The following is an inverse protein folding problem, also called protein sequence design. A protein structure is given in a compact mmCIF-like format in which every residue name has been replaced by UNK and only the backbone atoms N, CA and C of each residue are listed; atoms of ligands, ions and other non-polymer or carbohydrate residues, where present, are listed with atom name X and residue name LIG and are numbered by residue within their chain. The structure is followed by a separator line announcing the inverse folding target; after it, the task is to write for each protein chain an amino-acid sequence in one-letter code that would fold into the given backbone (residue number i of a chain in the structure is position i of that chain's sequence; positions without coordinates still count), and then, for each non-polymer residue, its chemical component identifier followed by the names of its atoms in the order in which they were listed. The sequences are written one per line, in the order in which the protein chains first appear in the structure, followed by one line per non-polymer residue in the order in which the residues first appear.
data_IF_964451992361
#
_entry.id   IF_964451992361
#
_cell.length_a   1.000
_cell.length_b   1.000
_cell.length_c   1.000
_cell.angle_alpha   90.00
_cell.angle_beta   90.00
_cell.angle_gamma   90.00
#
_symmetry.space_group_name_H-M   'P 1'
#
loop_
_entity.id
_entity.type
_entity.pdbx_description
1 polymer ?
#
# COMPACT_ATOMS: atom_id res chain seq x y z
N UNK A 1 -49.71 -29.85 18.20
CA UNK A 1 -49.47 -28.44 17.98
C UNK A 1 -48.25 -27.97 17.11
N UNK A 2 -48.18 -28.35 15.86
CA UNK A 2 -46.65 -28.09 15.58
C UNK A 2 -46.49 -26.49 15.62
N UNK A 3 -45.27 -26.03 16.27
CA UNK A 3 -44.84 -25.11 16.21
C UNK A 3 -43.90 -24.27 15.00
N UNK A 4 -44.97 -24.10 13.99
CA UNK A 4 -44.10 -23.63 12.87
C UNK A 4 -42.63 -23.10 13.30
N UNK A 5 -41.30 -23.13 12.72
CA UNK A 5 -40.46 -22.40 12.79
C UNK A 5 -40.05 -21.75 11.30
N UNK A 6 -40.31 -19.98 11.77
CA UNK A 6 -39.97 -19.61 10.39
C UNK A 6 -38.41 -19.19 11.21
N UNK A 7 -37.31 -19.10 9.69
CA UNK A 7 -36.05 -18.66 10.09
C UNK A 7 -35.90 -17.44 10.25
N UNK A 8 -35.55 -16.42 11.57
CA UNK A 8 -35.46 -15.14 11.43
C UNK A 8 -33.94 -14.94 9.82
N UNK A 9 -34.24 -13.75 9.64
CA UNK A 9 -33.76 -13.00 8.19
C UNK A 9 -34.01 -11.35 8.50
N UNK A 10 -32.06 -11.37 8.15
CA UNK A 10 -31.87 -10.24 8.17
C UNK A 10 -31.76 -8.98 9.45
N UNK A 11 -32.57 -7.91 9.37
CA UNK A 11 -32.54 -7.62 10.75
C UNK A 11 -32.98 -8.27 11.69
N UNK A 12 -33.08 -9.07 11.73
CA UNK A 12 -34.10 -10.21 12.98
C UNK A 12 -32.97 -10.88 13.82
N UNK A 13 -31.69 -11.18 12.94
CA UNK A 13 -29.91 -11.92 13.59
C UNK A 13 -29.34 -10.68 14.07
N UNK A 14 -29.30 -11.26 15.35
CA UNK A 14 -27.88 -10.41 16.43
C UNK A 14 -26.68 -10.95 15.70
N UNK A 15 -25.94 -10.25 15.81
CA UNK A 15 -24.75 -10.59 15.62
C UNK A 15 -23.88 -11.80 16.24
N UNK A 16 -24.29 -11.84 17.66
CA UNK A 16 -24.11 -12.87 18.29
C UNK A 16 -24.98 -13.85 18.51
N UNK A 17 -25.94 -14.47 17.76
CA UNK A 17 -26.24 -15.36 17.68
C UNK A 17 -25.92 -16.89 16.73
N UNK A 18 -26.10 -17.23 17.50
CA UNK A 18 -25.62 -19.06 16.91
C UNK A 18 -25.92 -19.01 15.21
N UNK A 19 -24.84 -19.36 14.40
CA UNK A 19 -25.41 -19.43 13.28
C UNK A 19 -25.33 -20.82 12.61
N UNK A 20 -24.85 -21.66 13.57
CA UNK A 20 -24.87 -23.40 13.19
C UNK A 20 -24.80 -23.76 14.22
N UNK A 21 -25.13 -24.96 14.59
CA UNK A 21 -24.71 -25.47 15.59
C UNK A 21 -23.37 -27.03 15.04
N UNK A 22 -22.78 -26.97 14.01
CA UNK A 22 -21.56 -27.52 13.56
C UNK A 22 -20.30 -25.92 13.63
N UNK A 23 -20.96 -24.90 13.44
CA UNK A 23 -19.88 -24.00 13.64
C UNK A 23 -20.26 -22.35 14.81
N UNK A 24 -20.36 -23.27 16.17
CA UNK A 24 -20.12 -22.06 17.05
C UNK A 24 -19.92 -20.91 17.12
N UNK A 25 -18.78 -20.89 16.14
CA UNK A 25 -17.49 -19.51 16.60
C UNK A 25 -17.69 -18.69 15.33
N UNK A 26 -19.05 -19.31 14.08
CA UNK A 26 -19.25 -18.74 13.32
C UNK A 26 -19.98 -17.72 13.25
N UNK A 27 -19.95 -15.82 13.10
CA UNK A 27 -20.80 -14.85 13.56
C UNK A 27 -21.36 -14.33 12.32
N UNK A 28 -22.57 -13.12 12.10
CA UNK A 28 -23.26 -12.72 11.63
C UNK A 28 -22.81 -11.48 10.77
N UNK A 29 -22.90 -10.98 9.51
CA UNK A 29 -22.10 -9.75 9.38
C UNK A 29 -23.38 -9.66 8.24
N UNK A 30 -24.08 -8.20 8.02
CA UNK A 30 -25.23 -7.83 7.33
C UNK A 30 -23.63 -6.24 6.74
N UNK A 31 -23.44 -6.39 5.13
CA UNK A 31 -22.61 -5.58 4.80
C UNK A 31 -23.58 -4.92 3.24
N UNK A 32 -23.96 -3.62 3.42
CA UNK A 32 -24.74 -3.26 2.53
C UNK A 32 -26.21 -4.13 2.45
N UNK A 33 -26.81 -5.00 1.56
CA UNK A 33 -27.92 -5.88 1.41
C UNK A 33 -26.93 -7.38 1.30
N UNK A 34 -26.02 -7.38 1.42
CA UNK A 34 -25.27 -8.88 1.43
C UNK A 34 -25.07 -9.18 3.14
N UNK A 35 -25.92 -10.56 3.21
CA UNK A 35 -25.82 -11.42 4.31
C UNK A 35 -24.37 -12.25 4.34
N UNK A 36 -23.44 -12.21 5.40
CA UNK A 36 -22.63 -12.56 5.80
C UNK A 36 -22.02 -13.34 6.95
N UNK A 37 -21.62 -15.00 6.96
CA UNK A 37 -21.27 -15.46 7.95
C UNK A 37 -20.43 -16.55 7.57
N UNK A 38 -19.68 -16.66 8.79
CA UNK A 38 -18.96 -17.29 9.07
C UNK A 38 -17.18 -16.10 9.79
N UNK A 39 -16.35 -16.23 9.10
CA UNK A 39 -15.30 -15.73 9.19
C UNK A 39 -14.56 -14.17 8.46
N UNK A 40 -14.38 -13.81 8.89
CA UNK A 40 -13.62 -12.36 8.42
C UNK A 40 -11.77 -12.75 7.71
N UNK A 41 -11.11 -12.86 6.44
CA UNK A 41 -9.67 -13.13 6.39
C UNK A 41 -8.73 -11.90 6.24
N UNK A 42 -8.24 -11.44 7.11
CA UNK A 42 -6.93 -10.69 6.61
C UNK A 42 -5.61 -11.00 6.17
N UNK A 43 -4.81 -10.15 4.77
CA UNK A 43 -3.70 -10.75 4.64
C UNK A 43 -3.12 -9.31 4.08
N UNK A 44 -1.72 -9.48 4.80
CA UNK A 44 -0.67 -8.51 4.73
C UNK A 44 0.33 -9.24 3.59
N UNK A 45 0.88 -8.24 2.58
CA UNK A 45 1.89 -8.48 2.33
C UNK A 45 3.15 -7.49 1.98
N UNK A 46 4.16 -7.71 1.70
CA UNK A 46 5.08 -7.05 1.25
C UNK A 46 4.45 -6.09 -0.13
N UNK A 47 4.73 -4.53 -0.16
CA UNK A 47 4.92 -3.64 -1.34
C UNK A 47 5.56 -2.89 -1.76
N UNK A 48 7.01 -3.18 -1.17
CA UNK A 48 7.93 -2.02 -1.45
C UNK A 48 8.31 -2.43 -2.72
N UNK A 49 8.13 -1.56 -4.11
CA UNK A 49 8.27 -1.14 -5.22
C UNK A 49 9.85 -1.93 -6.03
N UNK A 50 10.65 -2.06 -4.54
CA UNK A 50 12.05 -2.86 -5.41
C UNK A 50 12.12 -4.17 -5.54
N UNK A 51 11.16 -4.72 -4.31
CA UNK A 51 10.74 -5.89 -4.39
C UNK A 51 10.33 -6.46 -5.61
N UNK A 52 11.58 -7.63 -6.07
CA UNK A 52 11.38 -8.31 -7.27
C UNK A 52 9.47 -8.95 -7.26
N UNK A 53 9.40 -9.61 -6.49
CA UNK A 53 7.86 -9.93 -6.40
C UNK A 53 7.20 -9.76 -4.76
N UNK A 54 6.50 -9.60 -4.31
CA UNK A 54 5.37 -9.27 -3.35
C UNK A 54 5.31 -10.92 -2.62
N UNK A 55 5.58 -10.84 -1.16
CA UNK A 55 5.18 -12.21 -0.48
C UNK A 55 4.00 -12.06 0.42
N UNK A 56 3.03 -12.43 0.70
CA UNK A 56 1.88 -12.49 1.95
C UNK A 56 2.78 -13.05 3.37
N UNK A 57 2.93 -12.33 4.13
CA UNK A 57 3.59 -12.48 5.22
C UNK A 57 2.96 -12.80 6.83
N UNK A 58 1.34 -12.16 6.38
CA UNK A 58 0.74 -12.33 8.05
C UNK A 58 -0.68 -12.89 7.11
N UNK A 59 -1.13 -14.29 7.81
CA UNK A 59 -2.83 -14.11 7.70
C UNK A 59 -3.25 -14.39 9.14
N UNK A 60 -4.74 -13.38 8.95
CA UNK A 60 -5.36 -13.37 10.20
C UNK A 60 -6.88 -13.99 9.90
N UNK A 61 -7.62 -14.78 10.50
CA UNK A 61 -8.90 -15.42 10.32
C UNK A 61 -9.75 -15.02 11.78
N UNK A 62 -10.67 -14.35 11.39
CA UNK A 62 -11.08 -13.66 12.86
C UNK A 62 -13.07 -13.93 13.17
N UNK A 63 -13.83 -13.96 13.59
CA UNK A 63 -15.06 -14.15 13.55
C UNK A 63 -15.33 -12.70 12.37
N UNK A 64 -16.36 -12.55 11.76
CA UNK A 64 -16.86 -11.55 10.87
C UNK A 64 -16.99 -10.32 11.02
N UNK A 65 -17.88 -10.57 12.60
CA UNK A 65 -17.69 -8.72 12.87
C UNK A 65 -16.63 -8.27 13.75
N UNK A 66 -15.32 -9.17 13.71
CA UNK A 66 -14.01 -8.22 14.42
C UNK A 66 -13.63 -7.03 13.27
N UNK A 67 -13.50 -6.13 14.05
CA UNK A 67 -13.04 -4.77 12.82
C UNK A 67 -11.80 -5.07 12.53
N UNK A 68 -11.33 -4.28 11.08
CA UNK A 68 -10.00 -4.44 10.51
C UNK A 68 -9.24 -3.40 11.55
N UNK A 69 -9.63 -2.51 11.92
CA UNK A 69 -8.64 -1.43 13.32
C UNK A 69 -8.30 -2.60 14.03
N UNK A 70 -9.00 -3.12 14.63
CA UNK A 70 -8.89 -4.77 15.65
C UNK A 70 -7.78 -5.90 14.90
N UNK A 71 -7.66 -6.25 13.96
CA UNK A 71 -6.77 -6.93 13.44
C UNK A 71 -5.25 -6.62 12.73
N UNK A 72 -5.35 -5.16 12.29
CA UNK A 72 -4.14 -4.57 12.48
C UNK A 72 -3.02 -4.33 13.52
N UNK A 73 -3.90 -3.80 15.04
CA UNK A 73 -3.37 -3.64 16.17
C UNK A 73 -2.57 -4.93 16.46
N UNK A 74 -3.61 -6.01 16.44
CA UNK A 74 -2.76 -7.36 16.86
C UNK A 74 -2.21 -7.61 15.89
N UNK A 75 -2.22 -7.35 14.70
CA UNK A 75 -0.83 -7.88 13.71
C UNK A 75 0.67 -7.62 14.20
N UNK A 76 0.06 -5.86 13.91
CA UNK A 76 1.91 -4.72 14.07
C UNK A 76 3.04 -5.53 15.08
N UNK A 77 2.98 -5.71 15.54
CA UNK A 77 3.72 -6.14 17.07
C UNK A 77 4.60 -7.08 16.49
N UNK A 78 3.86 -8.37 15.56
CA UNK A 78 4.53 -9.59 14.74
C UNK A 78 4.87 -8.91 13.36
N UNK A 79 4.82 -8.37 13.05
CA UNK A 79 4.97 -7.85 11.61
C UNK A 79 6.27 -6.67 11.84
N UNK A 80 6.49 -6.14 13.12
CA UNK A 80 7.50 -5.16 13.74
C UNK A 80 8.54 -6.51 13.87
N UNK A 81 8.70 -7.40 14.44
CA UNK A 81 9.59 -8.61 14.92
C UNK A 81 10.38 -8.79 13.68
N UNK A 82 9.10 -9.68 12.90
CA UNK A 82 9.55 -10.25 11.79
C UNK A 82 10.13 -9.52 10.51
N UNK A 83 10.04 -8.45 10.59
CA UNK A 83 9.95 -7.18 9.12
C UNK A 83 10.41 -5.77 9.77
N UNK A 84 10.85 -5.08 8.59
CA UNK A 84 11.53 -3.85 9.07
C UNK A 84 10.85 -2.79 8.44
N UNK A 85 9.06 -3.12 8.57
CA UNK A 85 8.26 -2.34 8.22
C UNK A 85 7.68 -0.89 8.63
N UNK A 86 7.80 -0.16 8.04
CA UNK A 86 8.26 1.38 8.43
C UNK A 86 6.51 1.92 7.92
N UNK A 87 6.24 1.65 6.47
CA UNK A 87 4.66 1.51 6.43
C UNK A 87 4.23 0.38 6.04
N UNK A 88 2.55 0.90 6.05
CA UNK A 88 1.31 -0.21 6.04
C UNK A 88 0.62 0.69 5.80
N UNK A 89 0.14 0.08 4.08
CA UNK A 89 -0.85 0.30 2.79
C UNK A 89 -2.29 -0.07 3.50
N UNK A 90 -3.20 0.49 3.88
CA UNK A 90 -4.90 0.11 3.78
C UNK A 90 -5.78 0.11 3.37
N UNK A 91 -6.79 -0.39 3.31
CA UNK A 91 -8.17 0.53 3.09
C UNK A 91 -8.67 1.59 4.36
N UNK A 92 -9.65 2.04 3.73
CA UNK A 92 -10.45 3.17 4.67
C UNK A 92 -11.11 2.41 5.88
N UNK A 93 -10.97 0.99 6.11
CA UNK A 93 -11.88 0.21 7.01
C UNK A 93 -10.90 0.22 8.47
N UNK A 94 -9.50 0.55 8.16
CA UNK A 94 -8.35 0.36 9.21
C UNK A 94 -8.03 1.23 9.77
N UNK A 95 -9.51 2.84 10.01
CA UNK A 95 -8.38 3.94 10.09
C UNK A 95 -9.20 4.34 11.61
N UNK A 96 -8.55 4.25 12.98
CA UNK A 96 -9.10 4.71 13.74
C UNK A 96 -7.92 5.70 14.93
N UNK A 97 -8.85 6.67 16.45
CA UNK A 97 -7.81 7.32 16.85
C UNK A 97 -6.78 6.30 17.29
N UNK A 98 -7.05 4.95 18.06
CA UNK A 98 -6.60 3.83 18.41
C UNK A 98 -5.66 3.11 17.89
N UNK A 99 -5.61 3.48 16.58
CA UNK A 99 -4.63 2.36 15.65
C UNK A 99 -3.67 3.98 15.56
N UNK A 100 -4.13 5.08 15.34
CA UNK A 100 -2.97 6.36 15.04
C UNK A 100 -1.84 6.30 16.39
N UNK A 101 -2.78 5.63 17.85
CA UNK A 101 -1.89 6.03 18.61
C UNK A 101 -0.86 4.67 18.62
N UNK A 102 -0.98 3.49 18.12
CA UNK A 102 -0.03 1.99 18.29
C UNK A 102 0.62 2.51 16.93
N UNK A 103 0.10 2.82 15.67
CA UNK A 103 1.09 3.08 14.51
C UNK A 103 1.94 4.29 15.02
N UNK A 104 1.74 5.27 15.75
CA UNK A 104 2.76 6.39 16.21
C UNK A 104 3.61 5.64 17.56
N UNK A 105 3.61 4.32 18.27
CA UNK A 105 4.64 4.23 19.08
C UNK A 105 5.31 3.05 18.22
N UNK A 106 4.64 2.33 17.43
CA UNK A 106 5.39 1.38 16.61
C UNK A 106 6.72 2.11 15.68
N UNK A 107 6.16 4.05 15.53
CA UNK A 107 7.35 4.15 14.53
C UNK A 107 6.67 3.50 12.89
N UNK A 108 5.17 3.30 12.81
CA UNK A 108 5.20 2.82 11.29
C UNK A 108 4.18 4.17 10.96
N UNK A 109 4.25 4.09 9.53
CA UNK A 109 3.59 5.43 9.22
C UNK A 109 2.01 4.44 8.31
N UNK A 110 0.91 5.08 8.67
CA UNK A 110 -0.38 4.22 8.09
C UNK A 110 -0.85 5.30 6.67
N UNK A 111 -0.52 4.34 5.80
CA UNK A 111 -1.50 5.73 4.11
C UNK A 111 -2.63 4.27 4.26
N UNK A 112 -3.51 5.47 3.93
CA UNK A 112 -5.13 4.85 3.47
C UNK A 112 -5.31 4.93 2.13
N UNK A 113 -5.76 3.97 1.39
CA UNK A 113 -6.24 4.49 -0.07
C UNK A 113 -7.37 4.59 -0.32
N UNK A 114 -8.25 4.85 0.99
CA UNK A 114 -9.76 5.07 1.58
C UNK A 114 -9.44 6.27 2.42
N UNK A 115 -10.41 7.12 2.91
CA UNK A 115 -10.50 7.51 4.01
C UNK A 115 -11.89 7.80 4.04
N UNK A 116 -12.50 7.50 5.10
CA UNK A 116 -14.20 7.57 5.66
C UNK A 116 -14.64 8.68 6.63
N UNK A 117 -15.54 9.38 6.14
CA UNK A 117 -15.80 10.48 6.35
C UNK A 117 -16.13 11.71 5.64
N UNK A 118 -16.82 13.19 6.17
CA UNK A 118 -17.35 14.29 4.90
C UNK A 118 -15.97 14.83 4.63
N UNK A 119 -15.62 14.70 3.20
CA UNK A 119 -14.63 15.85 3.09
C UNK A 119 -15.19 17.22 3.26
N UNK A 120 -14.49 18.08 3.03
CA UNK A 120 -14.90 19.85 2.81
C UNK A 120 -15.67 19.84 1.44
N UNK A 121 -16.65 20.58 1.33
CA UNK A 121 -17.15 21.30 0.16
C UNK A 121 -15.98 21.80 -0.85
N UNK A 122 -16.16 21.78 -2.13
CA UNK A 122 -15.08 21.40 -3.07
C UNK A 122 -14.55 22.70 -3.00
N UNK A 123 -15.31 23.28 -2.81
CA UNK A 123 -15.23 25.45 -2.95
C UNK A 123 -14.66 25.62 -1.60
N UNK A 124 -14.54 24.93 -0.43
CA UNK A 124 -13.62 25.31 1.18
C UNK A 124 -12.51 24.67 1.05
N UNK A 125 -11.73 25.31 2.02
CA UNK A 125 -10.12 24.60 2.22
C UNK A 125 -10.82 23.61 3.71
N UNK A 126 -10.10 22.58 3.56
CA UNK A 126 -10.03 21.81 5.01
C UNK A 126 -8.90 21.88 5.35
N UNK A 127 -8.72 20.77 6.62
CA UNK A 127 -7.41 20.94 7.19
C UNK A 127 -5.95 20.29 6.54
N UNK A 128 -6.73 19.07 5.60
CA UNK A 128 -5.10 19.02 5.00
C UNK A 128 -5.00 19.94 3.78
N UNK A 129 -5.47 20.80 3.78
CA UNK A 129 -4.70 22.00 2.90
C UNK A 129 -3.99 22.83 3.57
N UNK A 130 -3.86 22.79 5.10
CA UNK A 130 -2.61 23.31 5.61
C UNK A 130 -1.39 22.60 6.19
N UNK A 131 -0.14 23.15 6.33
CA UNK A 131 0.90 22.20 7.01
C UNK A 131 1.06 22.19 8.37
N UNK A 132 1.44 21.29 9.04
CA UNK A 132 1.30 20.98 10.34
C UNK A 132 2.93 20.20 10.74
N UNK A 133 3.46 20.93 11.81
CA UNK A 133 4.36 20.51 12.69
C UNK A 133 3.74 19.78 13.59
N UNK A 134 4.14 18.18 14.12
CA UNK A 134 3.78 18.09 15.01
C UNK A 134 4.81 17.33 16.18
N UNK A 135 4.87 16.95 17.41
CA UNK A 135 5.91 16.77 18.10
C UNK A 135 5.69 14.47 18.39
N UNK A 136 6.80 14.65 18.88
CA UNK A 136 6.87 13.19 18.93
C UNK A 136 5.18 12.13 19.34
N UNK A 137 4.65 12.67 20.38
CA UNK A 137 3.78 12.20 20.93
C UNK A 137 2.53 12.24 19.92
N UNK A 138 2.63 13.12 18.69
CA UNK A 138 1.79 13.67 17.60
C UNK A 138 0.62 14.66 17.32
N UNK A 139 0.86 15.56 18.96
CA UNK A 139 0.45 17.02 19.06
C UNK A 139 1.11 18.01 18.13
N UNK A 140 -0.40 18.73 17.49
CA UNK A 140 0.15 19.83 16.70
C UNK A 140 0.77 21.14 17.06
N UNK A 141 2.23 21.55 16.87
CA UNK A 141 2.88 22.63 17.57
C UNK A 141 2.51 23.51 16.81
N UNK A 142 2.70 23.53 15.46
CA UNK A 142 2.39 24.63 14.41
C UNK A 142 1.78 24.59 13.42
N UNK A 143 1.24 25.47 12.68
CA UNK A 143 0.03 25.42 11.70
C UNK A 143 0.47 26.19 11.24
N UNK A 144 0.38 25.77 9.07
CA UNK A 144 1.02 26.69 8.06
C UNK A 144 0.15 27.06 7.71
N UNK A 145 -0.73 28.16 7.24
CA UNK A 145 -2.15 28.05 6.20
C UNK A 145 -1.67 28.06 4.53
N UNK A 146 -2.24 27.64 4.07
CA UNK A 146 -2.31 27.85 2.55
C UNK A 146 -1.51 28.95 2.15
N UNK A 147 -1.78 30.13 2.23
CA UNK A 147 -1.11 31.69 2.11
C UNK A 147 0.11 31.86 2.85
N UNK A 148 0.73 30.68 3.87
CA UNK A 148 1.91 30.74 4.65
C UNK A 148 2.25 31.11 5.65
N UNK A 149 1.27 31.71 6.64
CA UNK A 149 1.48 32.20 7.70
C UNK A 149 1.49 30.52 8.17
N UNK A 150 2.84 31.18 9.67
CA UNK A 150 2.85 30.26 10.56
C UNK A 150 2.57 30.78 11.49
N UNK A 151 1.73 30.07 12.65
CA UNK A 151 1.57 30.57 13.89
C UNK A 151 1.31 29.41 14.91
N UNK A 152 1.65 29.23 15.75
CA UNK A 152 1.75 28.43 17.35
C UNK A 152 0.11 28.13 17.58
N UNK A 153 0.25 26.57 17.46
CA UNK A 153 -1.07 25.78 18.21
C UNK A 153 -0.83 26.03 19.64
N UNK A 154 -2.36 26.48 20.40
CA UNK A 154 -2.59 26.00 21.64
C UNK A 154 -3.70 26.19 21.95
N UNK A 155 -3.38 25.23 23.60
CA UNK A 155 -4.25 24.13 24.13
C UNK A 155 -5.96 24.97 23.97
N UNK A 156 -6.79 24.16 23.90
CA UNK A 156 -7.90 24.75 24.29
C UNK A 156 -8.34 24.18 25.53
N UNK A 157 -9.90 24.69 25.96
CA UNK A 157 -10.42 24.46 27.09
C UNK A 157 -10.42 22.86 27.32
N UNK A 158 -10.90 21.96 26.35
CA UNK A 158 -11.04 21.06 26.58
C UNK A 158 -9.94 19.98 26.14
N UNK A 159 -9.54 19.11 26.50
CA UNK A 159 -8.71 17.78 26.42
C UNK A 159 -8.87 17.61 24.43
N UNK A 160 -7.86 17.33 24.03
CA UNK A 160 -7.41 17.52 22.43
C UNK A 160 -8.68 18.52 21.81
N UNK A 161 -8.85 19.52 22.03
CA UNK A 161 -9.14 20.91 21.63
C UNK A 161 -7.79 21.66 21.38
N UNK A 162 -7.58 22.38 20.46
CA UNK A 162 -6.81 23.53 19.87
C UNK A 162 -6.80 24.86 19.08
N UNK A 163 -6.29 25.23 19.50
CA UNK A 163 -6.64 26.75 18.73
C UNK A 163 -5.39 27.60 17.52
N UNK A 164 -5.67 27.80 16.84
CA UNK A 164 -4.50 28.42 16.07
C UNK A 164 -5.16 29.86 15.89
N UNK A 165 -4.26 30.87 16.16
CA UNK A 165 -4.28 32.39 15.74
C UNK A 165 -3.75 33.10 14.51
N UNK A 166 -4.59 33.57 13.92
CA UNK A 166 -3.87 34.10 12.55
C UNK A 166 -4.01 35.32 12.58
N UNK A 167 -3.62 36.40 12.03
CA UNK A 167 -2.89 37.81 11.51
C UNK A 167 -4.50 37.84 10.70
N UNK A 168 -5.06 39.36 11.16
CA UNK A 168 -6.19 39.50 10.46
C UNK A 168 -6.08 40.12 9.11
N UNK A 169 -4.97 41.37 9.46
CA UNK A 169 -4.22 42.19 8.40
C UNK A 169 -4.32 40.82 7.18
N UNK A 170 -2.85 40.28 7.26
CA UNK A 170 -3.07 38.89 6.11
C UNK A 170 -4.27 38.02 5.58
N UNK A 171 -5.40 37.53 6.87
CA UNK A 171 -6.05 36.87 6.59
C UNK A 171 -7.20 37.87 5.60
N UNK A 172 -7.07 39.20 6.05
CA UNK A 172 -7.99 39.97 5.19
C UNK A 172 -7.66 40.31 3.79
N UNK A 173 -6.80 40.17 3.47
CA UNK A 173 -6.21 40.15 2.21
C UNK A 173 -5.93 39.16 1.11
N UNK A 174 -6.23 37.67 2.40
CA UNK A 174 -5.82 36.09 1.62
C UNK A 174 -6.65 35.98 0.33
N UNK A 175 -6.44 35.33 -0.81
CA UNK A 175 -7.13 35.09 -1.73
C UNK A 175 -8.30 33.82 -1.60
N UNK A 176 -7.76 33.33 -0.21
CA UNK A 176 -8.52 32.08 0.19
C UNK A 176 -9.35 32.37 1.35
N UNK A 177 -9.34 33.81 1.79
CA UNK A 177 -10.69 33.73 2.76
C UNK A 177 -11.50 33.47 3.01
N UNK A 178 -12.39 33.23 1.88
CA UNK A 178 -14.04 33.12 1.76
C UNK A 178 -14.43 31.31 1.70
N UNK A 179 -13.20 30.60 1.43
CA UNK A 179 -12.94 29.49 1.50
C UNK A 179 -12.53 28.69 3.15
N UNK A 180 -11.43 30.19 3.42
CA UNK A 180 -10.73 29.27 4.68
C UNK A 180 -11.95 28.85 6.01
N UNK A 181 -11.12 27.73 6.73
CA UNK A 181 -12.00 27.21 7.90
C UNK A 181 -11.99 28.12 9.11
N UNK A 182 -10.67 29.10 8.81
CA UNK A 182 -10.96 30.35 10.17
C UNK A 182 -11.91 31.58 10.50
N UNK A 183 -12.43 31.50 11.93
CA UNK A 183 -13.30 32.22 11.89
C UNK A 183 -12.64 33.94 12.63
N UNK A 184 -12.90 35.07 12.00
CA UNK A 184 -13.06 36.16 12.73
C UNK A 184 -13.46 36.44 13.67
N UNK A 185 -12.40 36.57 14.55
CA UNK A 185 -12.68 37.27 15.78
C UNK A 185 -13.17 38.45 16.67
N UNK A 186 -14.49 38.74 17.31
CA UNK A 186 -15.31 39.94 17.33
C UNK A 186 -14.29 40.96 17.99
N UNK A 187 -13.72 40.65 19.26
CA UNK A 187 -12.98 41.99 19.58
C UNK A 187 -11.61 41.68 19.47
N UNK A 188 -10.63 41.07 18.81
CA UNK A 188 -9.02 41.35 18.69
C UNK A 188 -9.01 41.31 16.94
N UNK A 189 -8.03 41.47 16.26
CA UNK A 189 -7.81 41.84 14.56
C UNK A 189 -7.03 40.27 14.67
N UNK A 190 -7.81 39.37 14.45
CA UNK A 190 -6.93 38.15 14.11
C UNK A 190 -8.37 36.70 13.76
N UNK A 191 -7.73 36.14 13.18
CA UNK A 191 -8.64 34.93 13.02
C UNK A 191 -8.27 33.63 13.82
N UNK A 192 -9.55 33.24 13.80
CA UNK A 192 -8.98 31.53 14.73
C UNK A 192 -9.40 29.89 14.09
N UNK A 193 -8.46 29.25 13.92
CA UNK A 193 -8.66 28.36 13.41
C UNK A 193 -9.22 27.31 14.95
N UNK A 194 -10.38 26.23 15.00
CA UNK A 194 -10.35 25.18 15.94
C UNK A 194 -10.39 24.11 15.19
N UNK A 195 -9.94 23.33 15.91
CA UNK A 195 -9.58 21.78 16.07
C UNK A 195 -9.41 20.78 16.77
N UNK A 196 -9.56 19.86 16.56
CA UNK A 196 -9.16 18.45 17.50
C UNK A 196 -7.99 17.94 17.08
N UNK A 197 -7.64 17.16 17.71
CA UNK A 197 -6.62 15.97 17.79
C UNK A 197 -7.05 14.99 16.56
N UNK A 198 -8.12 14.74 16.71
CA UNK A 198 -9.08 13.53 15.57
C UNK A 198 -9.16 14.05 14.27
N UNK A 199 -9.38 15.35 14.40
CA UNK A 199 -9.27 16.18 12.89
C UNK A 199 -8.12 16.39 12.24
N UNK A 200 -6.69 16.81 13.16
CA UNK A 200 -5.79 16.68 12.37
C UNK A 200 -5.06 15.76 12.07
N UNK A 201 -5.04 14.33 13.17
CA UNK A 201 -5.14 12.75 12.43
C UNK A 201 -5.46 12.86 11.42
N UNK A 202 -6.78 12.83 11.07
CA UNK A 202 -7.34 13.14 9.59
C UNK A 202 -7.09 13.73 8.45
N UNK A 203 -6.85 14.63 9.12
CA UNK A 203 -5.81 15.93 7.72
C UNK A 203 -4.74 15.44 7.61
N UNK A 204 -4.37 14.65 8.24
CA UNK A 204 -2.56 13.97 8.26
C UNK A 204 -2.75 13.03 7.08
N UNK A 205 -3.82 11.88 7.29
CA UNK A 205 -3.73 10.59 7.27
C UNK A 205 -4.64 11.22 5.59
N UNK A 206 -5.07 11.87 5.30
CA UNK A 206 -5.66 12.60 4.27
C UNK A 206 -4.53 13.48 3.16
N UNK A 207 -3.86 13.72 3.72
CA UNK A 207 -2.61 14.17 2.88
C UNK A 207 -1.64 13.13 2.59
N UNK A 208 -1.67 12.24 3.10
CA UNK A 208 -0.17 11.36 3.16
C UNK A 208 -0.82 10.71 1.97
N UNK A 209 -2.51 10.03 1.95
CA UNK A 209 -3.54 9.55 0.83
C UNK A 209 -3.41 10.30 -0.55
N UNK A 210 -3.47 11.75 -0.85
CA UNK A 210 -2.91 12.32 -1.48
C UNK A 210 -1.90 11.97 -2.28
N UNK A 211 -0.57 12.77 -1.23
CA UNK A 211 0.85 12.10 -2.15
C UNK A 211 0.94 10.78 -2.63
N UNK A 212 0.87 9.90 -2.10
CA UNK A 212 0.54 8.54 -2.71
C UNK A 212 -0.17 8.32 -4.06
N UNK A 213 -1.29 9.04 -3.76
CA UNK A 213 -2.21 9.00 -5.40
C UNK A 213 -1.36 9.80 -6.33
N UNK A 214 -0.43 10.58 -5.81
CA UNK A 214 0.26 11.70 -6.92
C UNK A 214 1.26 11.15 -7.31
N UNK A 215 1.86 10.03 -7.23
CA UNK A 215 3.12 9.03 -7.45
C UNK A 215 1.91 8.08 -8.62
N UNK A 216 1.06 8.02 -9.08
CA UNK A 216 0.16 7.21 -9.73
C UNK A 216 0.47 5.45 -9.32
N UNK A 217 0.73 5.61 -8.03
CA UNK A 217 0.81 3.63 -7.56
C UNK A 217 -0.77 3.50 -7.29
N UNK A 218 -1.17 2.46 -7.24
CA UNK A 218 -2.38 1.05 -7.54
C UNK A 218 -2.23 0.62 -6.74
N UNK A 219 -2.03 0.85 -5.44
CA UNK A 219 -1.92 -0.01 -4.25
C UNK A 219 -2.84 -0.89 -3.43
N UNK A 220 -3.81 -0.33 -4.05
CA UNK A 220 -5.28 -0.97 -4.03
C UNK A 220 -5.36 -2.07 -4.96
N UNK A 221 -4.72 -1.77 -6.06
CA UNK A 221 -4.89 -3.01 -7.42
C UNK A 221 -4.53 -4.68 -6.80
N UNK A 222 -2.94 -3.92 -5.85
CA UNK A 222 -2.14 -5.18 -5.37
C UNK A 222 -2.97 -5.64 -4.25
N UNK A 223 -3.57 -4.97 -3.18
CA UNK A 223 -4.49 -6.14 -1.62
C UNK A 223 -5.57 -6.77 -2.27
N UNK A 224 -6.20 -6.13 -4.03
CA UNK A 224 -7.15 -6.83 -4.43
C UNK A 224 -7.01 -8.38 -5.49
N UNK A 225 -5.92 -7.92 -5.79
CA UNK A 225 -4.95 -9.15 -6.59
C UNK A 225 -4.73 -10.33 -5.74
N UNK A 226 -4.31 -10.04 -4.57
CA UNK A 226 -3.38 -10.93 -3.31
C UNK A 226 -4.88 -11.29 -2.74
N UNK A 227 -5.81 -10.99 -2.31
CA UNK A 227 -6.97 -11.56 -1.71
C UNK A 227 -7.69 -12.24 -2.97
N UNK A 228 -7.68 -11.79 -4.27
CA UNK A 228 -8.52 -12.71 -5.53
C UNK A 228 -7.85 -14.32 -5.86
N UNK A 229 -6.41 -14.02 -5.45
CA UNK A 229 -5.61 -15.30 -5.57
C UNK A 229 -5.68 -16.11 -4.51
N UNK A 230 -5.91 -16.09 -3.02
CA UNK A 230 -6.59 -16.81 -2.57
C UNK A 230 -7.74 -17.34 -2.38
N UNK A 231 -8.43 -16.65 -2.87
CA UNK A 231 -10.32 -16.87 -3.03
C UNK A 231 -10.37 -17.70 -4.25
N UNK A 232 -9.92 -17.34 -5.39
CA UNK A 232 -10.09 -17.83 -6.63
C UNK A 232 -10.26 -18.95 -7.17
N UNK A 233 -9.55 -20.22 -6.32
CA UNK A 233 -9.84 -21.75 -6.44
C UNK A 233 -11.32 -22.23 -5.75
N UNK A 234 -12.15 -21.02 -5.12
CA UNK A 234 -13.32 -21.57 -4.57
C UNK A 234 -14.35 -21.05 -5.64
N UNK A 235 -15.55 -21.72 -5.94
CA UNK A 235 -16.80 -20.95 -6.61
C UNK A 235 -17.49 -19.95 -5.71
N UNK A 236 -17.75 -18.99 -5.68
CA UNK A 236 -18.57 -18.09 -5.36
C UNK A 236 -17.40 -17.51 -3.61
N UNK A 237 -16.26 -17.90 -4.10
CA UNK A 237 -15.66 -17.24 -2.76
C UNK A 237 -15.63 -18.06 -1.17
N UNK A 238 -16.03 -18.92 -1.30
CA UNK A 238 -16.83 -19.74 -0.45
C UNK A 238 -15.35 -20.70 0.19
N UNK A 239 -15.48 -21.02 0.83
CA UNK A 239 -14.08 -21.83 1.60
C UNK A 239 -15.36 -23.35 1.72
N UNK A 240 -14.59 -24.27 1.38
CA UNK A 240 -15.36 -25.85 1.19
C UNK A 240 -15.52 -26.40 3.00
N UNK A 241 -15.51 -25.64 3.81
CA UNK A 241 -14.76 -26.20 5.22
C UNK A 241 -15.90 -25.39 6.56
N UNK A 242 -16.24 -25.45 7.91
CA UNK A 242 -16.78 -24.74 8.85
C UNK A 242 -15.60 -25.04 9.85
N UNK A 243 -15.44 -23.98 11.15
CA UNK A 243 -14.55 -23.84 11.98
C UNK A 243 -13.44 -23.30 11.66
N UNK A 244 -13.33 -22.17 12.44
CA UNK A 244 -12.17 -21.62 12.69
C UNK A 244 -11.02 -22.05 12.60
N UNK A 245 -10.35 -22.41 13.05
CA UNK A 245 -8.93 -23.88 12.84
C UNK A 245 -8.56 -24.67 11.22
N UNK A 246 -10.00 -24.76 10.57
CA UNK A 246 -10.09 -25.69 9.59
C UNK A 246 -10.07 -24.08 8.36
N UNK A 247 -11.13 -23.29 8.24
CA UNK A 247 -10.66 -21.95 8.05
C UNK A 247 -9.38 -21.06 7.63
N UNK A 248 -8.80 -21.33 8.99
CA UNK A 248 -7.51 -20.76 8.93
C UNK A 248 -6.35 -21.58 8.53
N UNK A 249 -5.70 -22.75 8.64
CA UNK A 249 -5.67 -23.97 8.18
C UNK A 249 -5.45 -23.46 6.74
N UNK A 250 -6.77 -23.45 5.94
CA UNK A 250 -7.09 -23.65 4.00
C UNK A 250 -6.83 -22.01 4.02
N UNK A 251 -6.93 -20.96 4.49
CA UNK A 251 -6.68 -19.44 4.25
C UNK A 251 -5.09 -19.66 3.90
N UNK A 252 -4.05 -20.16 5.29
CA UNK A 252 -2.40 -20.13 5.49
C UNK A 252 -1.83 -20.92 4.36
N UNK A 253 -2.80 -22.40 4.03
CA UNK A 253 -2.48 -22.78 2.87
C UNK A 253 -2.20 -22.47 1.65
N UNK A 254 -3.35 -21.80 1.25
CA UNK A 254 -3.35 -20.47 0.05
C UNK A 254 -2.78 -19.56 -0.04
N UNK A 255 -2.54 -19.15 0.63
CA UNK A 255 -1.56 -18.26 1.36
C UNK A 255 -0.13 -18.53 0.69
N UNK A 256 0.63 -19.38 1.55
CA UNK A 256 1.89 -20.40 1.65
C UNK A 256 1.87 -21.20 -0.37
N UNK A 257 0.75 -21.67 -1.16
CA UNK A 257 0.61 -21.61 -2.00
C UNK A 257 0.67 -20.21 -2.88
N UNK A 258 0.44 -19.29 -2.88
CA UNK A 258 0.79 -18.26 -3.55
C UNK A 258 1.93 -17.72 -3.70
N UNK A 259 2.75 -18.10 -2.46
CA UNK A 259 4.16 -17.02 -2.55
C UNK A 259 5.15 -18.44 -3.04
N UNK A 260 4.46 -19.41 -3.02
CA UNK A 260 5.27 -20.35 -3.34
C UNK A 260 5.28 -20.56 -5.23
N UNK A 261 4.20 -20.27 -5.77
CA UNK A 261 3.92 -20.16 -6.84
C UNK A 261 4.58 -18.62 -7.47
N UNK A 262 4.45 -17.47 -6.82
CA UNK A 262 5.35 -15.94 -7.00
C UNK A 262 6.97 -16.20 -6.86
N UNK A 263 7.63 -17.27 -6.07
CA UNK A 263 9.06 -17.68 -5.89
C UNK A 263 9.04 -18.44 -7.05
N UNK A 264 8.49 -19.45 -7.58
CA UNK A 264 8.72 -20.33 -9.02
C UNK A 264 8.91 -19.35 -10.24
N UNK A 265 7.64 -18.72 -10.20
CA UNK A 265 7.47 -17.77 -11.35
C UNK A 265 8.93 -16.81 -11.27
N UNK A 266 9.01 -16.08 -10.34
CA UNK A 266 10.35 -15.41 -10.23
C UNK A 266 11.55 -16.18 -11.09
N UNK A 267 11.96 -17.24 -10.57
CA UNK A 267 13.09 -18.52 -10.60
C UNK A 267 12.96 -18.56 -12.17
N UNK A 268 11.53 -18.80 -12.55
CA UNK A 268 11.73 -19.29 -13.90
C UNK A 268 11.70 -18.04 -15.31
N UNK A 269 11.63 -16.91 -14.76
CA UNK A 269 11.89 -15.76 -15.08
C UNK A 269 14.05 -15.36 -15.61
N UNK A 270 14.52 -15.73 -14.21
CA UNK A 270 15.71 -15.31 -14.25
C UNK A 270 16.57 -16.73 -14.87
N UNK A 271 15.83 -17.80 -14.61
CA UNK A 271 16.55 -19.03 -15.55
C UNK A 271 16.25 -19.00 -16.89
N UNK A 272 15.26 -17.98 -17.36
CA UNK A 272 15.46 -17.64 -19.59
C UNK A 272 15.81 -16.35 -19.59
N UNK A 273 16.10 -15.38 -18.54
CA UNK A 273 16.97 -14.27 -18.74
C UNK A 273 18.60 -14.93 -18.93
N UNK A 274 19.13 -15.93 -17.71
CA UNK A 274 20.46 -16.32 -17.98
C UNK A 274 20.35 -16.89 -19.34
N UNK A 275 19.45 -18.48 -19.78
CA UNK A 275 19.46 -18.76 -20.98
C UNK A 275 19.78 -17.61 -22.60
N UNK A 276 18.60 -16.71 -22.38
CA UNK A 276 19.08 -15.65 -23.41
C UNK A 276 19.91 -14.88 -22.74
N UNK A 277 21.20 -14.41 -21.98
CA UNK A 277 22.09 -13.65 -22.13
C UNK A 277 23.37 -15.09 -22.66
N UNK A 278 23.35 -16.12 -21.88
CA UNK A 278 24.35 -16.93 -22.63
C UNK A 278 23.97 -17.12 -24.50
N UNK A 279 22.84 -17.07 -25.38
CA UNK A 279 22.38 -17.56 -26.22
C UNK A 279 23.19 -16.27 -27.07
N UNK A 280 22.95 -14.56 -26.41
CA UNK A 280 23.50 -13.83 -26.92
C UNK A 280 25.10 -13.88 -27.05
N UNK A 281 25.65 -13.66 -26.08
CA UNK A 281 26.86 -14.25 -26.07
C UNK A 281 27.76 -15.04 -26.56
N UNK A 282 26.96 -16.46 -26.65
CA UNK A 282 27.58 -17.18 -28.04
C UNK A 282 27.28 -16.67 -29.30
N UNK A 283 26.39 -16.00 -29.61
CA UNK A 283 26.57 -15.46 -30.98
C UNK A 283 27.92 -14.13 -31.17
N UNK A 284 27.59 -13.80 -29.95
CA UNK A 284 29.06 -12.49 -29.95
C UNK A 284 30.55 -13.30 -30.33
N UNK A 285 30.37 -14.23 -29.70
CA UNK A 285 31.90 -14.65 -29.61
C UNK A 285 31.85 -15.69 -31.03
N UNK A 286 30.86 -16.16 -31.55
CA UNK A 286 30.61 -16.85 -33.20
C UNK A 286 30.95 -15.77 -34.55
N UNK A 287 30.21 -14.44 -33.85
CA UNK A 287 30.93 -13.42 -34.51
C UNK A 287 32.17 -12.83 -34.34
N UNK A 288 32.73 -12.89 -33.72
CA UNK A 288 33.91 -12.25 -32.96
C UNK A 288 34.91 -13.04 -33.78
N UNK A 289 34.44 -14.64 -33.75
CA UNK A 289 35.36 -15.07 -34.68
C UNK A 289 35.51 -15.31 -36.25
N UNK A 290 34.53 -15.29 -36.60
CA UNK A 290 34.18 -14.95 -38.04
C UNK A 290 35.22 -13.51 -38.51
N UNK A 291 34.88 -12.58 -37.98
CA UNK A 291 35.69 -11.26 -37.84
C UNK A 291 37.04 -11.44 -37.91
N UNK A 292 37.34 -11.96 -36.97
CA UNK A 292 38.63 -12.62 -36.91
C UNK A 292 39.46 -13.10 -37.97
N UNK A 293 38.70 -13.98 -38.12
CA UNK A 293 39.00 -15.35 -39.61
C UNK A 293 39.27 -14.15 -40.83
N UNK A 294 38.31 -13.46 -41.29
CA UNK A 294 38.10 -12.66 -42.15
C UNK A 294 39.23 -11.55 -42.39
N UNK A 295 39.69 -11.26 -41.11
CA UNK A 295 40.84 -9.74 -40.92
C UNK A 295 42.47 -10.79 -41.22
N UNK A 296 42.64 -12.10 -40.73
CA UNK A 296 43.61 -12.69 -40.64
C UNK A 296 43.74 -13.49 -42.47
N UNK A 297 42.54 -13.94 -43.39
CA UNK A 297 42.74 -13.55 -44.39
C UNK A 297 42.86 -12.81 -45.23
N UNK A 298 42.77 -12.07 -45.01
CA UNK A 298 43.17 -10.52 -45.42
C UNK A 298 44.94 -10.26 -45.48
N UNK A 299 44.63 -10.35 -44.30
CA UNK A 299 46.48 -10.20 -44.23
C UNK A 299 47.58 -11.08 -44.35
N UNK A 300 47.22 -12.21 -44.34
CA UNK A 300 47.87 -13.59 -45.35
C UNK A 300 47.63 -13.47 -46.62
N UNK A 301 46.78 -13.12 -47.38
CA UNK A 301 46.95 -12.23 -48.60
C UNK A 301 48.15 -11.29 -49.20
N UNK A 302 48.05 -10.12 -47.97
CA UNK A 302 48.64 -9.23 -48.13
C UNK A 302 50.15 -9.83 -47.97
N UNK A 303 50.48 -10.46 -47.59
CA UNK A 303 52.00 -10.70 -46.77
C UNK A 303 52.36 -11.89 -48.24
N UNK A 304 51.24 -12.39 -48.38
CA UNK A 304 51.66 -13.26 -50.03
C UNK A 304 51.93 -12.37 -51.02
N UNK A 305 51.11 -11.73 -51.04
CA UNK A 305 51.04 -10.26 -52.67
C UNK A 305 52.85 -9.87 -52.63
N UNK A 306 53.38 -9.65 -51.00
CA UNK A 306 54.40 -8.99 -51.04
C UNK A 306 55.70 -9.73 -50.79
N UNK A 307 55.75 -10.85 -51.07
CA UNK A 307 56.71 -12.20 -50.93
C UNK A 307 56.54 -12.56 -52.96
N UNK A 308 55.06 -12.53 -53.26
CA UNK A 308 55.73 -12.60 -54.87
C UNK A 308 56.39 -11.13 -55.59
N UNK A 309 56.20 -9.96 -54.94
CA UNK A 309 57.25 -8.98 -55.83
C UNK A 309 58.04 -8.66 -55.47
N UNK A 310 58.88 -9.27 -54.37
CA UNK A 310 60.74 -8.95 -54.01
C UNK A 310 61.17 -10.48 -55.23
N UNK A 311 60.49 -11.34 -55.92
CA UNK A 311 61.08 -12.48 -56.92
C UNK A 311 61.33 -12.14 -58.29
N UNK A 312 60.90 -10.80 -58.60
CA UNK A 312 60.67 -11.15 -60.26
C UNK A 312 61.52 -9.90 -60.68
N UNK A 313 63.14 -10.09 -59.99
CA UNK A 313 64.20 -8.69 -61.05
C UNK A 313 64.99 -9.91 -60.25
N UNK A 314 65.31 -10.61 -61.82
CA UNK A 314 66.86 -10.71 -62.15
C UNK A 314 67.16 -11.46 -63.69
N UNK A 315 66.84 -11.23 -64.58
CA UNK A 315 67.37 -12.17 -65.68
C UNK A 315 67.69 -10.65 -66.71
N UNK A 316 69.17 -11.00 -66.14
CA UNK A 316 70.21 -10.06 -67.16
C UNK A 316 70.79 -10.80 -68.69
N UNK A 317 70.14 -10.84 -69.76
CA UNK A 317 70.66 -11.09 -70.87
C UNK A 317 71.93 -10.87 -71.83
N UNK A 318 73.08 -11.96 -72.01
CA UNK A 318 73.99 -11.21 -72.35
C UNK A 318 73.72 -10.58 -74.25
#
# INVERSE_FOLDING_TARGET
MRIAYAPKKGKELSADSLQSPDDWEATYRRKGNEDHHGYVSNLTETCDPENKFQLINKVQVEPNTTEDADMLKEALPDLKERTDVDQINTDGGYGSPEVDEVMREAKVEQIQTAIRGRKPAEEKLGLEDFDWEIDEDGKPQEVICPHGQRVEVQPGRNEDRYLAYFDSIVCNDCPFVDQCPTEPLKRKPRHVLRFSQQETDLALRRKRSADVRATGRNLRAGAESMERSVKHPFGNGKLPVRGKPRVSMMVIAFAAMTNIRRIHGYQEKLREAKRKARAVQKQMEEAMKSVFVFFWGLLHRRLLQHSYSKTAVRAIPN
#
